data_IF_063939085823
#
_entry.id   IF_063939085823
#
_cell.length_a   1.000
_cell.length_b   1.000
_cell.length_c   1.000
_cell.angle_alpha   90.00
_cell.angle_beta   90.00
_cell.angle_gamma   90.00
#
_symmetry.space_group_name_H-M   'P 1'
#
loop_
_entity.id
_entity.type
_entity.pdbx_description
1 polymer ?
#
# COMPACT_ATOMS: atom_id res chain seq x y z
N UNK A 1 31.91 20.47 -18.97
CA UNK A 1 31.83 20.35 -17.55
C UNK A 1 32.84 19.21 -16.93
N UNK A 2 33.45 19.77 -15.86
CA UNK A 2 34.81 18.77 -14.62
C UNK A 2 33.98 17.54 -14.64
N UNK A 3 34.55 16.53 -14.54
CA UNK A 3 33.98 14.93 -14.06
C UNK A 3 33.29 15.68 -12.48
N UNK A 4 34.32 15.89 -11.65
CA UNK A 4 34.17 16.24 -10.38
C UNK A 4 32.55 17.48 -9.86
N UNK A 5 32.29 18.36 -10.61
CA UNK A 5 31.41 19.16 -11.15
C UNK A 5 30.20 17.97 -11.55
N UNK A 6 30.40 17.61 -12.61
CA UNK A 6 29.04 16.06 -13.09
C UNK A 6 28.22 14.99 -11.97
N UNK A 7 29.30 14.40 -11.50
CA UNK A 7 29.51 13.46 -10.05
C UNK A 7 29.00 14.43 -8.89
N UNK A 8 29.49 15.93 -8.54
CA UNK A 8 28.73 16.82 -7.25
C UNK A 8 27.13 17.09 -7.83
N UNK A 9 26.82 16.93 -8.90
CA UNK A 9 25.38 17.12 -8.97
C UNK A 9 24.36 16.28 -9.09
N UNK A 10 24.66 15.20 -9.88
CA UNK A 10 24.12 13.80 -9.95
C UNK A 10 24.29 12.82 -8.53
N UNK A 11 25.28 13.06 -7.80
CA UNK A 11 25.24 12.46 -6.81
C UNK A 11 24.32 13.52 -5.43
N UNK A 12 23.96 14.70 -5.66
CA UNK A 12 23.26 15.52 -5.13
C UNK A 12 21.72 14.65 -5.10
N UNK A 13 21.50 14.60 -6.36
CA UNK A 13 20.50 14.02 -6.88
C UNK A 13 19.65 12.93 -6.27
N UNK A 14 20.78 12.31 -6.22
CA UNK A 14 20.94 10.60 -6.10
C UNK A 14 20.82 10.20 -4.44
N UNK A 15 21.76 11.55 -3.82
CA UNK A 15 21.79 11.51 -1.90
C UNK A 15 20.09 11.88 -1.75
N UNK A 16 19.51 12.75 -2.44
CA UNK A 16 18.09 12.85 -1.95
C UNK A 16 17.32 11.95 -2.19
N UNK A 17 16.77 11.05 -2.71
CA UNK A 17 16.54 9.97 -3.00
C UNK A 17 16.67 9.06 -2.28
N UNK A 18 17.91 9.13 -2.12
CA UNK A 18 18.34 7.67 -1.36
C UNK A 18 18.05 8.30 0.40
N UNK A 19 17.57 9.44 0.85
CA UNK A 19 17.16 9.88 2.06
C UNK A 19 16.08 9.52 1.67
N UNK A 20 15.28 9.64 0.62
CA UNK A 20 13.61 9.43 0.69
C UNK A 20 13.33 7.52 1.18
N UNK A 21 14.15 7.13 0.70
CA UNK A 21 13.94 5.59 0.85
C UNK A 21 14.73 5.18 2.26
N UNK A 22 15.99 5.86 3.09
CA UNK A 22 16.50 5.86 4.13
C UNK A 22 14.78 6.11 5.09
N UNK A 23 14.31 6.98 4.68
CA UNK A 23 12.81 7.64 5.62
C UNK A 23 12.11 6.76 5.63
N UNK A 24 11.48 6.10 4.59
CA UNK A 24 10.62 5.26 4.34
C UNK A 24 10.56 3.90 4.95
N UNK A 25 12.25 3.51 5.12
CA UNK A 25 12.81 2.28 5.11
C UNK A 25 12.77 2.10 7.38
N UNK A 26 12.74 3.21 7.34
CA UNK A 26 12.83 3.52 8.93
C UNK A 26 11.82 3.30 9.26
N UNK A 27 10.78 4.13 8.78
CA UNK A 27 9.25 3.70 8.72
C UNK A 27 8.56 2.62 8.52
N UNK A 28 9.27 1.72 7.69
CA UNK A 28 8.60 0.42 7.69
C UNK A 28 9.12 -0.69 8.72
N UNK A 29 10.65 -0.40 9.02
CA UNK A 29 11.03 -1.19 10.27
C UNK A 29 9.95 -0.63 11.78
N UNK A 30 9.87 0.34 11.66
CA UNK A 30 9.03 0.88 12.97
C UNK A 30 6.98 0.33 13.46
N UNK A 31 6.63 -0.09 11.47
CA UNK A 31 5.63 -0.22 12.04
C UNK A 31 4.90 -1.71 11.19
N UNK A 32 4.02 -2.29 12.12
CA UNK A 32 3.53 -3.67 12.34
C UNK A 32 2.58 -3.65 10.85
N UNK A 33 3.09 -4.70 10.33
CA UNK A 33 2.69 -4.71 8.60
C UNK A 33 1.43 -5.33 8.55
N UNK A 34 1.22 -6.34 9.72
CA UNK A 34 0.07 -7.07 10.56
C UNK A 34 -1.42 -5.68 10.74
N UNK A 35 -0.83 -4.68 11.01
CA UNK A 35 -1.93 -3.28 11.74
C UNK A 35 -1.72 -2.42 10.52
N UNK A 36 -0.93 -2.65 9.40
CA UNK A 36 -1.06 -1.76 8.40
C UNK A 36 -2.21 -2.45 7.64
N UNK A 37 -2.08 -3.51 7.18
CA UNK A 37 -3.31 -4.85 6.43
C UNK A 37 -4.16 -4.63 7.35
N UNK A 38 -4.81 -4.07 8.45
CA UNK A 38 -5.55 -4.37 8.94
C UNK A 38 -6.06 -6.04 9.69
N UNK A 39 -4.93 -6.43 10.34
CA UNK A 39 -5.58 -7.62 10.87
C UNK A 39 -5.71 -7.28 12.26
N UNK A 40 -5.33 -6.15 12.94
CA UNK A 40 -5.72 -5.99 14.01
C UNK A 40 -7.18 -5.42 14.26
N UNK A 41 -7.99 -5.28 13.48
CA UNK A 41 -9.18 -4.71 13.69
C UNK A 41 -9.90 -6.27 13.53
N UNK A 42 -9.63 -7.70 13.07
CA UNK A 42 -10.15 -9.45 13.02
C UNK A 42 -10.50 -9.13 14.51
N UNK A 43 -11.37 -9.94 14.79
CA UNK A 43 -11.85 -10.95 15.66
C UNK A 43 -10.78 -12.51 15.82
N UNK A 44 -10.45 -12.61 16.98
CA UNK A 44 -9.69 -13.03 17.03
C UNK A 44 -9.56 -14.76 16.79
N UNK A 45 -11.20 -15.11 16.58
CA UNK A 45 -11.94 -16.57 16.59
C UNK A 45 -12.53 -16.61 14.83
N UNK A 46 -11.93 -15.88 13.72
CA UNK A 46 -12.28 -16.09 12.40
C UNK A 46 -11.27 -16.26 11.38
N UNK A 47 -10.30 -17.17 11.10
CA UNK A 47 -9.72 -17.70 10.81
C UNK A 47 -10.24 -18.82 9.98
N UNK A 48 -11.70 -19.61 10.20
CA UNK A 48 -11.97 -20.46 8.95
C UNK A 48 -12.34 -19.90 7.70
N UNK A 49 -11.76 -19.96 6.88
CA UNK A 49 -12.28 -20.20 5.37
C UNK A 49 -13.64 -21.20 5.29
N UNK A 50 -14.55 -20.56 5.83
CA UNK A 50 -15.67 -21.83 5.33
C UNK A 50 -15.86 -21.25 3.99
N UNK A 51 -15.71 -22.41 3.03
CA UNK A 51 -15.98 -22.08 1.88
C UNK A 51 -17.62 -22.16 1.74
N UNK A 52 -18.43 -21.08 1.50
CA UNK A 52 -19.66 -20.63 1.54
C UNK A 52 -19.46 -21.12 -0.53
N UNK A 53 -20.73 -21.74 -0.48
CA UNK A 53 -21.16 -22.11 -1.90
C UNK A 53 -21.29 -20.88 -2.84
N UNK A 54 -20.41 -20.66 -3.60
CA UNK A 54 -20.68 -19.84 -4.55
C UNK A 54 -22.09 -18.88 -4.79
N UNK A 55 -22.36 -17.87 -4.09
CA UNK A 55 -23.87 -17.27 -4.21
C UNK A 55 -24.09 -16.88 -5.41
N UNK A 56 -24.74 -16.89 -6.48
CA UNK A 56 -24.93 -16.30 -8.04
C UNK A 56 -25.64 -15.06 -7.77
N UNK A 57 -25.86 -14.77 -6.32
CA UNK A 57 -26.78 -13.34 -6.04
C UNK A 57 -25.86 -12.46 -5.59
N UNK A 58 -25.57 -11.09 -5.28
CA UNK A 58 -24.92 -10.49 -4.42
C UNK A 58 -25.56 -10.31 -3.25
N UNK A 59 -25.36 -10.62 -2.05
CA UNK A 59 -25.82 -10.74 -0.65
C UNK A 59 -26.13 -8.99 -0.61
N UNK A 60 -27.29 -9.02 0.34
CA UNK A 60 -27.76 -8.00 0.54
C UNK A 60 -26.88 -6.81 1.75
N UNK A 61 -27.03 -5.34 1.87
CA UNK A 61 -26.63 -4.75 2.34
C UNK A 61 -26.61 -5.34 3.64
N UNK A 62 -27.83 -5.15 4.55
CA UNK A 62 -27.58 -5.80 6.00
C UNK A 62 -26.72 -7.14 6.25
N UNK A 63 -26.59 -8.05 5.27
CA UNK A 63 -26.03 -9.36 5.23
C UNK A 63 -24.38 -8.82 5.31
N UNK A 64 -24.29 -7.58 4.04
CA UNK A 64 -22.95 -7.53 4.48
C UNK A 64 -22.07 -6.85 5.64
N UNK A 65 -23.61 -5.69 6.06
CA UNK A 65 -23.05 -4.84 7.81
C UNK A 65 -22.78 -6.75 8.34
N UNK A 66 -23.67 -7.17 8.62
CA UNK A 66 -23.44 -8.20 9.60
C UNK A 66 -22.65 -9.48 9.45
N UNK A 67 -21.99 -9.21 8.47
CA UNK A 67 -20.18 -10.01 7.81
C UNK A 67 -19.14 -9.56 8.39
N UNK A 68 -19.33 -8.11 8.61
CA UNK A 68 -18.67 -7.53 9.29
C UNK A 68 -18.28 -7.11 10.57
N UNK A 69 -19.83 -7.08 11.64
CA UNK A 69 -19.93 -7.01 12.20
C UNK A 69 -19.63 -8.56 13.40
N UNK A 70 -19.72 -9.28 12.54
CA UNK A 70 -19.01 -10.60 12.76
C UNK A 70 -17.81 -10.81 13.11
N UNK A 71 -17.38 -10.59 11.97
CA UNK A 71 -15.73 -10.70 11.66
C UNK A 71 -14.69 -9.85 12.12
N UNK A 72 -15.44 -8.74 12.50
CA UNK A 72 -14.49 -7.54 12.84
C UNK A 72 -14.84 -6.75 14.20
N UNK A 73 -14.10 -5.86 15.03
CA UNK A 73 -14.60 -4.73 15.97
C UNK A 73 -15.27 -3.93 15.38
N UNK A 74 -15.19 -3.41 14.21
CA UNK A 74 -15.90 -2.45 13.30
C UNK A 74 -17.26 -1.98 13.33
N UNK A 75 -17.71 -0.94 13.40
CA UNK A 75 -19.13 -0.53 13.17
C UNK A 75 -19.19 -0.33 11.92
N UNK A 76 -19.97 -0.75 11.00
CA UNK A 76 -20.29 -0.06 9.59
C UNK A 76 -21.32 0.89 9.35
N UNK A 77 -21.25 1.95 8.27
CA UNK A 77 -22.07 2.95 8.22
C UNK A 77 -22.54 3.00 6.93
N UNK A 78 -22.11 2.99 6.10
CA UNK A 78 -22.31 3.13 4.66
C UNK A 78 -22.16 2.47 3.28
N UNK A 79 -22.35 1.95 2.50
CA UNK A 79 -22.05 0.92 1.59
C UNK A 79 -22.18 1.69 0.39
N UNK A 80 -21.02 1.39 -0.12
CA UNK A 80 -20.85 1.62 -1.49
C UNK A 80 -20.47 0.81 -2.78
N UNK A 81 -21.28 0.50 -3.97
CA UNK A 81 -21.00 -0.56 -4.71
C UNK A 81 -19.74 -0.25 -5.70
N UNK A 82 -18.79 -0.71 -5.81
CA UNK A 82 -17.55 -0.67 -6.85
C UNK A 82 -17.72 -1.68 -8.27
N UNK A 83 -18.00 -0.94 -9.03
CA UNK A 83 -18.02 -1.71 -10.39
C UNK A 83 -17.07 -1.26 -11.10
N UNK A 84 -16.28 -0.40 -11.47
CA UNK A 84 -15.28 0.32 -12.12
C UNK A 84 -14.11 0.29 -11.61
N UNK A 85 -12.73 -0.16 -12.39
CA UNK A 85 -11.30 0.11 -11.46
C UNK A 85 -11.14 1.71 -11.49
N UNK A 86 -10.32 2.08 -10.58
CA UNK A 86 -9.91 3.71 -10.63
C UNK A 86 -8.67 3.46 -9.97
N UNK A 87 -7.72 3.87 -11.55
CA UNK A 87 -6.54 4.39 -10.83
C UNK A 87 -6.06 5.01 -9.41
N UNK A 88 -4.93 4.38 -8.89
CA UNK A 88 -4.86 4.70 -7.30
C UNK A 88 -5.57 4.47 -6.18
N UNK A 89 -6.29 3.71 -6.77
CA UNK A 89 -7.57 3.68 -5.42
C UNK A 89 -7.13 2.56 -4.62
N UNK A 90 -7.30 2.55 -3.19
CA UNK A 90 -7.58 1.74 -2.06
C UNK A 90 -7.83 0.46 -2.50
N UNK A 91 -8.58 -0.20 -3.38
CA UNK A 91 -9.07 -1.13 -4.23
C UNK A 91 -8.71 -1.96 -5.51
N UNK A 92 -7.49 -1.69 -5.83
CA UNK A 92 -6.37 -1.73 -7.17
C UNK A 92 -6.33 -3.17 -7.09
N UNK A 93 -5.86 -4.06 -7.69
CA UNK A 93 -5.19 -5.19 -7.88
C UNK A 93 -6.45 -6.10 -7.55
N UNK A 94 -7.87 -5.72 -7.47
CA UNK A 94 -8.74 -6.84 -6.74
C UNK A 94 -9.95 -6.77 -7.83
N UNK A 95 -10.36 -7.99 -7.41
CA UNK A 95 -11.82 -8.26 -8.75
C UNK A 95 -12.99 -7.92 -8.46
N UNK A 96 -13.15 -6.97 -9.52
CA UNK A 96 -14.83 -6.67 -8.98
C UNK A 96 -16.05 -7.20 -9.27
N UNK A 97 -17.00 -6.75 -9.00
CA UNK A 97 -17.43 -5.53 -8.35
C UNK A 97 -16.73 -5.95 -7.16
N UNK A 98 -16.88 -4.85 -6.28
CA UNK A 98 -16.87 -4.79 -5.15
C UNK A 98 -17.59 -3.91 -3.80
N UNK A 99 -17.73 -4.42 -2.86
CA UNK A 99 -18.87 -3.15 -1.74
C UNK A 99 -17.62 -2.87 -0.95
N UNK A 100 -17.59 -1.45 -0.71
CA UNK A 100 -16.84 -0.34 -0.32
C UNK A 100 -17.72 -0.22 0.86
N UNK A 101 -17.57 -0.53 2.11
CA UNK A 101 -18.03 -0.98 3.36
C UNK A 101 -17.45 0.60 4.42
N UNK A 102 -17.55 2.16 4.69
CA UNK A 102 -17.29 2.92 4.89
C UNK A 102 -17.63 2.18 7.19
N UNK A 103 -16.82 2.00 7.88
CA UNK A 103 -16.72 1.66 9.07
C UNK A 103 -15.89 2.55 10.20
N UNK A 104 -16.79 2.09 11.76
CA UNK A 104 -15.77 3.57 12.69
C UNK A 104 -15.53 2.03 13.75
N UNK A 105 -14.10 2.42 14.01
CA UNK A 105 -13.38 2.14 15.24
C UNK A 105 -13.67 2.59 16.17
N UNK A 106 -13.71 2.00 17.76
CA UNK A 106 -13.68 2.61 18.93
C UNK A 106 -13.39 3.71 19.25
N UNK A 107 -12.28 4.60 18.23
CA UNK A 107 -11.97 5.68 18.53
C UNK A 107 -12.60 6.29 17.63
N UNK A 108 -13.83 5.85 16.80
CA UNK A 108 -14.28 6.90 16.05
C UNK A 108 -13.34 7.12 14.71
N UNK A 109 -12.64 6.76 14.26
CA UNK A 109 -11.64 6.53 12.95
C UNK A 109 -12.59 6.15 12.03
N UNK A 110 -12.71 6.17 10.67
CA UNK A 110 -13.26 5.78 9.38
C UNK A 110 -12.14 5.03 8.81
N UNK A 111 -12.74 3.62 8.21
CA UNK A 111 -11.59 2.63 7.83
C UNK A 111 -12.74 2.10 6.91
N UNK A 112 -11.86 1.79 5.62
CA UNK A 112 -12.54 1.39 4.26
C UNK A 112 -12.45 -0.22 4.83
N UNK A 113 -14.06 -0.88 4.73
CA UNK A 113 -13.56 -2.77 4.19
C UNK A 113 -14.33 -2.69 2.91
N UNK A 114 -13.41 -3.55 2.59
CA UNK A 114 -13.86 -3.90 0.88
C UNK A 114 -13.72 -5.65 1.15
N UNK A 115 -15.41 -5.84 0.45
CA UNK A 115 -15.75 -7.38 0.98
C UNK A 115 -16.55 -7.61 -0.50
N UNK A 116 -16.31 -8.99 -1.23
CA UNK A 116 -16.92 -9.51 -2.08
C UNK A 116 -18.56 -9.57 -1.87
N UNK A 117 -19.03 -8.93 -3.01
CA UNK A 117 -20.13 -8.76 -2.79
C UNK A 117 -21.47 -10.08 -3.18
N UNK A 118 -20.27 -10.98 -3.36
CA UNK A 118 -21.10 -12.38 -3.75
C UNK A 118 -20.82 -13.27 -2.48
N UNK A 119 -19.65 -13.50 -1.62
CA UNK A 119 -19.19 -14.17 -1.04
C UNK A 119 -19.57 -13.72 0.47
N UNK A 120 -19.62 -12.47 0.78
CA UNK A 120 -19.12 -11.70 1.77
C UNK A 120 -17.88 -11.84 2.12
N UNK A 121 -17.42 -12.14 1.65
CA UNK A 121 -15.87 -12.26 2.21
C UNK A 121 -15.18 -10.76 2.43
N UNK A 122 -14.56 -10.47 3.87
CA UNK A 122 -13.58 -9.06 3.34
C UNK A 122 -11.78 -9.70 2.80
N UNK A 123 -11.90 -8.34 1.55
CA UNK A 123 -10.70 -8.70 1.05
C UNK A 123 -10.15 -7.72 1.65
N UNK A 124 -9.76 -6.62 1.99
CA UNK A 124 -8.88 -5.82 2.73
C UNK A 124 -9.41 -4.81 3.54
N UNK A 125 -9.26 -4.39 4.72
CA UNK A 125 -9.18 -2.99 5.37
C UNK A 125 -8.05 -2.40 5.29
N UNK A 126 -8.67 -1.34 5.18
CA UNK A 126 -8.38 0.09 4.95
C UNK A 126 -8.18 1.75 5.53
N UNK A 127 -7.42 1.64 7.05
CA UNK A 127 -7.05 2.67 7.55
C UNK A 127 -6.45 4.10 6.91
N UNK A 128 -6.14 4.95 7.81
CA UNK A 128 -5.14 6.13 7.79
C UNK A 128 -3.67 5.27 7.60
N UNK A 129 -3.34 4.60 8.90
CA UNK A 129 -1.99 3.92 8.96
C UNK A 129 -1.47 3.03 7.40
N UNK A 130 -2.43 2.55 6.75
CA UNK A 130 -2.76 2.18 5.42
C UNK A 130 -2.32 2.84 4.59
N UNK A 131 -2.78 3.95 4.33
CA UNK A 131 -2.82 5.37 3.61
C UNK A 131 -1.34 5.70 3.68
N UNK A 132 -1.12 6.12 5.04
CA UNK A 132 0.26 6.65 4.97
C UNK A 132 0.97 5.53 4.73
N UNK A 133 1.16 4.43 4.52
CA UNK A 133 1.69 3.07 4.16
C UNK A 133 2.19 3.03 2.98
N UNK A 134 0.85 3.00 2.37
CA UNK A 134 1.05 3.37 0.82
C UNK A 134 1.56 4.67 0.22
N UNK A 135 1.86 5.53 0.77
CA UNK A 135 2.33 7.17 0.40
C UNK A 135 3.81 6.26 -0.03
N UNK A 136 4.29 6.09 1.47
CA UNK A 136 5.74 5.34 1.74
C UNK A 136 6.17 4.68 0.67
N UNK A 137 5.28 3.35 0.46
CA UNK A 137 5.46 2.71 -0.11
C UNK A 137 6.16 3.03 -1.72
N UNK A 138 4.88 4.03 -2.41
CA UNK A 138 5.54 4.75 -3.66
C UNK A 138 6.10 5.24 -4.00
N UNK A 139 6.80 6.06 -2.85
CA UNK A 139 7.49 6.93 -2.36
C UNK A 139 9.27 5.96 -2.80
N UNK A 140 8.86 4.66 -2.16
CA UNK A 140 10.21 4.06 -1.78
C UNK A 140 10.19 3.12 -3.21
N UNK A 141 9.54 2.78 -3.62
CA UNK A 141 9.46 1.85 -5.16
C UNK A 141 9.66 2.88 -6.29
N UNK A 142 9.24 3.79 -6.53
CA UNK A 142 9.30 4.99 -7.32
C UNK A 142 7.94 4.62 -8.15
N UNK A 143 6.73 4.13 -7.66
CA UNK A 143 5.44 3.57 -8.85
C UNK A 143 4.54 4.97 -7.98
N UNK A 144 4.40 6.00 -8.47
CA UNK A 144 3.74 7.10 -7.89
C UNK A 144 1.74 6.79 -8.80
N UNK A 145 2.08 5.40 -9.33
CA UNK A 145 0.47 5.75 -9.99
C UNK A 145 -0.37 4.72 -8.88
N UNK A 146 0.22 3.41 -9.51
CA UNK A 146 -0.63 2.05 -8.87
C UNK A 146 0.17 1.40 -7.85
N UNK A 147 1.46 1.77 -7.59
CA UNK A 147 2.25 1.54 -6.34
C UNK A 147 2.13 -0.32 -5.88
N UNK A 148 2.63 -0.87 -7.12
CA UNK A 148 2.08 -1.96 -7.20
C UNK A 148 3.71 -2.87 -7.79
N UNK A 149 3.94 -2.21 -8.93
CA UNK A 149 4.86 -2.76 -9.98
C UNK A 149 6.31 -1.99 -9.22
N UNK A 150 7.18 -2.80 -8.66
CA UNK A 150 8.55 -2.71 -8.31
C UNK A 150 9.53 -2.69 -9.78
N UNK A 151 8.66 -3.44 -10.58
CA UNK A 151 9.70 -3.39 -12.20
C UNK A 151 9.42 -2.56 -12.86
N UNK A 152 9.03 -1.32 -12.34
CA UNK A 152 8.79 0.01 -13.34
C UNK A 152 10.61 0.94 -13.82
N UNK A 153 10.72 1.42 -14.84
CA UNK A 153 11.50 1.63 -15.47
C UNK A 153 11.86 3.17 -14.80
N UNK A 154 11.45 4.26 -13.65
CA UNK A 154 11.79 5.02 -12.84
C UNK A 154 12.59 4.15 -11.94
N UNK A 155 12.58 2.62 -11.19
CA UNK A 155 13.50 2.62 -10.31
C UNK A 155 14.64 2.03 -10.96
N UNK A 156 14.10 1.28 -12.17
CA UNK A 156 15.22 0.65 -13.25
C UNK A 156 16.23 1.76 -13.20
N UNK A 157 16.20 2.50 -13.81
CA UNK A 157 16.62 3.98 -14.15
C UNK A 157 17.54 4.36 -13.06
N UNK A 158 16.89 4.54 -11.94
CA UNK A 158 17.90 5.28 -10.69
C UNK A 158 18.45 4.34 -10.49
N UNK A 159 17.93 3.18 -10.28
CA UNK A 159 19.51 1.98 -9.50
C UNK A 159 20.33 2.01 -10.64
N UNK A 160 20.43 2.36 -11.65
CA UNK A 160 21.74 2.05 -13.19
C UNK A 160 22.56 3.78 -12.25
N UNK A 161 21.93 4.76 -12.30
CA UNK A 161 22.67 6.25 -11.79
C UNK A 161 23.02 6.11 -10.25
N UNK A 162 22.26 5.49 -9.58
CA UNK A 162 22.41 5.36 -8.10
C UNK A 162 24.10 4.46 -8.20
N UNK A 163 24.21 3.26 -8.66
CA UNK A 163 25.14 1.97 -8.80
C UNK A 163 26.43 2.99 -9.54
N UNK A 164 25.90 3.77 -10.81
CA UNK A 164 27.22 4.57 -11.35
C UNK A 164 27.56 5.61 -10.83
N UNK A 165 26.97 6.38 -9.85
CA UNK A 165 27.17 7.79 -9.01
C UNK A 165 27.92 6.61 -7.87
N UNK A 166 28.00 5.42 -7.73
CA UNK A 166 28.72 4.87 -6.00
C UNK A 166 30.03 4.42 -6.48
N UNK A 167 30.31 3.89 -8.22
CA UNK A 167 31.31 3.71 -8.32
C UNK A 167 32.13 5.13 -8.51
N UNK A 168 31.57 5.71 -9.53
CA UNK A 168 32.63 7.26 -9.82
C UNK A 168 33.16 7.73 -8.44
N UNK A 169 32.06 8.13 -7.28
CA UNK A 169 32.58 8.35 -5.86
C UNK A 169 33.82 7.55 -5.53
N UNK A 170 33.43 6.20 -5.69
CA UNK A 170 34.86 5.23 -5.16
C UNK A 170 36.10 5.99 -5.64
N UNK A 171 35.95 5.95 -7.09
CA UNK A 171 37.24 6.23 -8.15
C UNK A 171 37.43 7.49 -7.89
N UNK A 172 36.53 8.11 -7.59
CA UNK A 172 37.27 9.97 -7.22
C UNK A 172 38.01 10.33 -6.19
N UNK A 173 37.62 9.60 -5.19
CA UNK A 173 38.03 9.49 -3.62
C UNK A 173 39.48 9.50 -3.68
N UNK A 174 39.92 8.06 -4.54
CA UNK A 174 41.18 7.55 -4.59
C UNK A 174 42.13 8.60 -5.77
N UNK A 175 41.36 9.50 -6.78
CA UNK A 175 42.10 10.07 -7.55
C UNK A 175 42.10 11.13 -7.31
N UNK A 176 43.55 11.66 -6.81
CA UNK A 176 44.19 13.10 -6.36
C UNK A 176 44.01 13.79 -7.02
N UNK A 177 43.79 14.77 -7.03
CA UNK A 177 43.50 16.39 -7.52
C UNK A 177 44.39 16.01 -8.78
#
# INVERSE_FOLDING_TARGET
MNLRKFHKYISLLVSLQLLLWTISGIYFSFNKIENVRGEQYYKPETKEEVISPIKLNKISHEEAYTVIEQKTVLTPISIELIEEPKAGSEYRGRELPLYKVIAKNADGEEINVYQNPYSGEILAIRSQQWRIWDLMWGLHIMDWNERDNIGNVFLKIFSFIALFTAVTGIILFFKRK
#
